data_IF_709726135892
#
_entry.id   IF_709726135892
#
_cell.length_a   1.000
_cell.length_b   1.000
_cell.length_c   1.000
_cell.angle_alpha   90.00
_cell.angle_beta   90.00
_cell.angle_gamma   90.00
#
_symmetry.space_group_name_H-M   'P 1'
#
loop_
_entity.id
_entity.type
_entity.pdbx_description
1 polymer ?
#
# COMPACT_ATOMS: atom_id res chain seq x y z
N UNK A 1 10.05 12.60 6.70
CA UNK A 1 9.70 14.20 5.93
C UNK A 1 10.44 15.59 6.76
N UNK A 2 9.95 15.79 6.50
CA UNK A 2 11.12 17.21 7.10
C UNK A 2 10.42 18.13 8.60
N UNK A 3 11.25 18.32 9.42
CA UNK A 3 10.99 19.19 10.08
C UNK A 3 10.98 20.88 9.70
N UNK A 4 9.73 21.32 10.30
CA UNK A 4 9.93 22.65 9.13
C UNK A 4 9.56 23.80 10.53
N UNK A 5 9.56 23.30 11.63
CA UNK A 5 9.14 24.08 12.99
C UNK A 5 9.10 23.45 14.00
N UNK A 6 9.42 24.28 14.77
CA UNK A 6 9.57 23.72 16.53
C UNK A 6 8.28 24.65 17.09
N UNK A 7 7.62 23.89 18.00
CA UNK A 7 6.91 24.31 19.29
C UNK A 7 7.55 24.55 20.64
N UNK A 8 7.60 25.26 21.24
CA UNK A 8 8.56 24.82 22.74
C UNK A 8 7.44 25.49 23.87
N UNK A 9 6.83 24.78 24.58
CA UNK A 9 6.22 25.36 25.89
C UNK A 9 7.04 26.79 27.02
N UNK A 10 8.41 26.11 26.63
CA UNK A 10 9.48 27.04 27.47
C UNK A 10 9.15 28.89 26.85
N UNK A 11 8.41 28.59 25.69
CA UNK A 11 8.64 29.85 24.84
C UNK A 11 7.30 30.71 24.74
N UNK A 12 6.57 29.74 25.72
CA UNK A 12 5.08 29.98 25.50
C UNK A 12 3.83 29.43 24.46
N UNK A 13 4.62 28.74 23.84
CA UNK A 13 3.52 27.75 22.91
C UNK A 13 2.52 26.66 23.84
N UNK A 14 1.59 26.48 23.37
CA UNK A 14 0.62 25.62 24.55
C UNK A 14 1.27 24.21 24.33
N UNK A 15 1.95 23.51 23.51
CA UNK A 15 2.75 22.63 23.69
C UNK A 15 3.70 21.90 23.08
N UNK A 16 4.61 21.18 23.31
CA UNK A 16 6.29 20.77 22.88
C UNK A 16 5.73 20.20 21.15
N UNK A 17 6.09 20.67 20.65
CA UNK A 17 6.05 19.94 19.00
C UNK A 17 6.86 20.31 17.91
N UNK A 18 6.67 19.25 16.75
CA UNK A 18 7.47 19.15 15.52
C UNK A 18 6.01 20.07 14.67
N UNK A 19 6.49 20.96 14.07
CA UNK A 19 5.52 21.33 12.49
C UNK A 19 6.54 20.39 11.53
N UNK A 20 5.80 19.70 11.08
CA UNK A 20 5.99 18.58 9.59
C UNK A 20 5.57 19.44 8.41
N UNK A 21 6.30 18.85 6.92
CA UNK A 21 6.07 19.31 5.58
C UNK A 21 5.18 18.24 5.05
N UNK A 22 5.25 16.82 5.85
CA UNK A 22 4.48 16.16 5.25
C UNK A 22 3.40 15.51 6.72
N UNK A 23 1.81 15.14 5.49
CA UNK A 23 0.80 14.52 6.53
C UNK A 23 1.54 13.52 7.67
N UNK A 24 1.41 13.51 8.93
CA UNK A 24 1.23 12.70 9.47
C UNK A 24 -0.19 11.93 10.28
N UNK A 25 -0.06 10.58 10.30
CA UNK A 25 -1.73 10.02 10.61
C UNK A 25 -1.43 9.83 12.32
N UNK A 26 -2.88 10.10 12.68
CA UNK A 26 -3.06 10.03 14.53
C UNK A 26 -2.80 8.97 15.11
N UNK A 27 -2.62 7.55 14.12
CA UNK A 27 -2.12 6.14 14.98
C UNK A 27 -1.11 6.45 14.85
N UNK A 28 0.14 6.99 15.42
CA UNK A 28 1.44 6.98 15.60
C UNK A 28 1.28 7.62 17.27
N UNK A 29 0.45 8.04 18.18
CA UNK A 29 0.51 8.05 19.06
C UNK A 29 1.10 6.76 19.94
N UNK A 30 1.94 8.07 20.93
CA UNK A 30 2.87 6.80 22.02
C UNK A 30 3.91 6.00 21.31
N UNK A 31 4.07 6.39 20.02
CA UNK A 31 5.27 5.97 19.29
C UNK A 31 6.26 6.67 19.62
N UNK A 32 7.66 6.68 19.10
CA UNK A 32 9.08 7.34 18.91
C UNK A 32 9.21 8.13 17.76
N UNK A 33 8.95 9.47 17.17
CA UNK A 33 9.97 10.49 16.26
C UNK A 33 11.31 10.20 16.62
N UNK A 34 11.76 10.02 15.53
CA UNK A 34 13.25 10.06 15.46
C UNK A 34 13.47 11.46 14.81
N UNK A 35 14.23 12.68 15.11
CA UNK A 35 14.50 13.45 14.07
C UNK A 35 16.13 13.45 13.52
N UNK A 36 16.73 13.50 12.70
CA UNK A 36 17.96 13.63 12.08
C UNK A 36 18.16 14.93 11.56
N UNK A 37 19.27 15.63 12.63
CA UNK A 37 19.83 16.72 12.28
C UNK A 37 20.96 16.63 11.26
N UNK A 38 20.91 18.19 10.96
CA UNK A 38 21.80 18.27 9.23
C UNK A 38 23.88 17.55 9.62
N UNK A 39 23.85 17.27 11.00
CA UNK A 39 25.11 16.98 11.01
C UNK A 39 25.16 15.23 11.14
N UNK A 40 23.76 14.69 10.87
CA UNK A 40 23.56 13.43 11.20
C UNK A 40 23.12 12.83 12.58
N UNK A 41 23.58 13.36 13.23
CA UNK A 41 23.08 13.30 15.16
C UNK A 41 21.31 12.91 15.13
N UNK A 42 21.14 12.33 16.01
CA UNK A 42 19.97 11.56 16.19
C UNK A 42 18.82 12.01 17.22
N UNK A 43 17.57 12.21 17.55
CA UNK A 43 16.92 12.69 18.65
C UNK A 43 15.73 11.69 18.79
N UNK A 44 15.18 10.92 19.52
CA UNK A 44 14.20 10.46 20.02
C UNK A 44 13.21 11.50 20.64
N UNK A 45 11.90 11.01 19.83
CA UNK A 45 10.85 11.45 20.59
C UNK A 45 9.64 11.09 21.38
N UNK A 46 8.84 11.06 21.79
CA UNK A 46 7.41 10.30 22.06
C UNK A 46 6.51 11.12 22.18
N UNK A 47 5.59 10.38 20.68
CA UNK A 47 4.37 11.36 20.28
C UNK A 47 3.57 11.34 21.41
N UNK A 48 3.04 12.29 21.58
CA UNK A 48 1.53 12.41 22.59
C UNK A 48 0.41 12.97 21.98
N UNK A 49 0.56 12.91 20.32
CA UNK A 49 -0.81 13.40 19.45
C UNK A 49 -0.24 14.20 18.30
N UNK A 50 -0.87 13.62 17.43
CA UNK A 50 -0.95 14.42 15.80
C UNK A 50 -2.06 15.44 15.59
N UNK A 51 -2.00 16.79 15.30
CA UNK A 51 -3.06 17.84 14.97
C UNK A 51 -2.61 18.43 13.64
N UNK A 52 -3.63 18.85 13.16
CA UNK A 52 -3.78 19.19 11.57
C UNK A 52 -3.93 21.13 12.20
N UNK A 53 -3.01 21.90 11.51
CA UNK A 53 -2.98 22.98 12.11
C UNK A 53 -2.67 23.82 11.00
N UNK A 54 -3.88 24.75 9.88
CA UNK A 54 -3.71 25.31 8.85
C UNK A 54 -2.91 24.65 7.61
N UNK A 55 -3.42 23.56 7.56
CA UNK A 55 -2.94 22.85 6.97
C UNK A 55 -0.97 21.86 6.77
N UNK A 56 -0.96 22.14 7.93
CA UNK A 56 0.17 21.85 8.65
C UNK A 56 0.44 20.45 9.58
N UNK A 57 0.80 19.71 9.27
CA UNK A 57 0.99 18.35 10.37
C UNK A 57 1.85 18.93 11.78
N UNK A 58 0.83 19.00 13.18
CA UNK A 58 1.97 19.31 14.17
C UNK A 58 1.82 18.00 15.26
N UNK A 59 3.23 17.58 15.14
CA UNK A 59 3.32 16.04 16.33
C UNK A 59 3.86 16.69 17.57
N UNK A 60 2.82 16.65 18.75
CA UNK A 60 2.55 16.83 19.76
C UNK A 60 4.13 15.88 20.63
N UNK A 61 4.79 16.35 21.52
CA UNK A 61 5.82 15.03 21.87
C UNK A 61 5.83 15.28 23.16
N UNK A 62 6.21 14.58 24.16
CA UNK A 62 6.01 14.69 25.67
C UNK A 62 7.31 15.35 26.29
N UNK A 63 8.48 14.86 25.59
CA UNK A 63 9.88 16.22 26.29
C UNK A 63 10.06 17.30 25.38
N UNK A 64 11.12 18.30 25.63
CA UNK A 64 11.51 19.47 25.48
C UNK A 64 12.17 19.01 24.01
N UNK A 65 11.69 20.01 22.49
CA UNK A 65 12.51 19.44 21.82
C UNK A 65 13.46 19.88 21.72
N UNK A 66 14.86 20.50 22.46
CA UNK A 66 16.24 21.07 22.40
C UNK A 66 16.72 21.41 21.74
N UNK A 67 15.78 22.11 20.76
CA UNK A 67 16.57 23.05 19.31
C UNK A 67 15.55 23.96 18.85
N UNK A 68 16.36 25.14 18.30
CA UNK A 68 14.98 25.97 17.68
C UNK A 68 15.52 25.75 16.03
N UNK A 69 14.82 26.12 15.19
CA UNK A 69 15.01 26.68 13.84
C UNK A 69 14.43 27.96 13.23
N UNK A 70 15.38 28.65 12.80
CA UNK A 70 15.25 30.55 12.62
C UNK A 70 14.52 30.33 11.14
N UNK A 71 13.92 31.49 11.06
CA UNK A 71 13.44 31.71 9.52
C UNK A 71 14.05 32.20 8.79
N UNK A 72 16.02 32.39 8.89
CA UNK A 72 16.75 31.85 7.59
C UNK A 72 16.62 30.59 7.61
N UNK A 73 16.44 29.72 7.84
CA UNK A 73 17.05 28.07 7.60
C UNK A 73 17.96 27.69 8.81
N UNK A 74 18.96 28.63 9.23
CA UNK A 74 19.60 28.30 10.46
C UNK A 74 19.09 27.67 11.52
N UNK A 75 19.99 26.88 12.46
CA UNK A 75 18.85 26.09 13.55
C UNK A 75 20.09 25.95 14.74
N UNK A 76 19.28 25.58 16.08
CA UNK A 76 20.49 25.80 17.09
C UNK A 76 20.09 24.93 18.22
N UNK A 77 20.60 23.85 18.69
CA UNK A 77 20.25 23.57 20.48
C UNK A 77 20.76 24.60 21.20
N UNK A 78 19.42 24.50 22.54
CA UNK A 78 19.09 25.62 23.51
C UNK A 78 19.83 24.98 24.54
N UNK A 79 20.04 23.85 24.89
CA UNK A 79 21.54 23.49 25.63
C UNK A 79 22.75 23.06 25.39
N UNK A 80 23.50 22.83 26.17
CA UNK A 80 25.06 22.02 25.59
C UNK A 80 24.61 21.02 25.14
N UNK A 81 25.21 21.05 23.55
CA UNK A 81 26.51 21.95 23.59
C UNK A 81 25.96 23.26 22.48
N UNK A 82 25.10 23.49 22.50
CA UNK A 82 24.58 24.49 21.88
C UNK A 82 25.18 24.67 20.82
N UNK A 83 24.81 23.54 19.80
CA UNK A 83 25.66 22.84 17.99
C UNK A 83 24.61 24.01 17.59
N UNK A 84 25.44 24.77 16.79
CA UNK A 84 24.52 25.19 15.44
C UNK A 84 24.36 24.45 13.99
N UNK A 85 23.61 23.86 13.26
CA UNK A 85 22.83 23.73 11.84
C UNK A 85 22.75 24.42 10.57
N UNK A 86 23.39 24.03 9.93
CA UNK A 86 22.83 25.12 8.45
C UNK A 86 22.22 23.42 7.70
N UNK A 87 20.92 23.73 7.27
CA UNK A 87 20.34 22.30 6.83
C UNK A 87 19.10 22.23 7.02
N UNK A 88 18.70 21.18 6.45
CA UNK A 88 17.24 20.40 6.56
C UNK A 88 17.21 19.68 7.94
N UNK A 89 16.22 19.61 9.13
CA UNK A 89 15.94 18.48 10.19
C UNK A 89 15.41 17.87 9.14
N UNK A 90 15.72 16.01 9.41
CA UNK A 90 14.41 15.13 8.71
C UNK A 90 13.71 14.37 9.90
N UNK A 91 13.07 13.41 9.61
CA UNK A 91 12.63 12.73 10.60
C UNK A 91 11.75 11.26 10.31
N UNK A 92 12.14 10.39 11.03
CA UNK A 92 11.17 9.12 10.80
C UNK A 92 10.53 8.83 11.97
N UNK A 93 9.79 8.01 11.64
CA UNK A 93 8.61 7.06 12.93
C UNK A 93 8.95 5.69 12.37
N UNK A 94 9.96 5.11 13.45
CA UNK A 94 10.20 3.76 13.57
C UNK A 94 8.79 3.31 13.82
N UNK A 95 8.48 1.45 13.03
CA UNK A 95 7.37 1.37 13.04
C UNK A 95 6.18 2.06 12.39
N UNK A 96 6.35 2.94 11.27
CA UNK A 96 5.23 2.93 10.35
C UNK A 96 5.67 1.93 9.59
N UNK A 97 5.42 1.07 9.84
CA UNK A 97 5.38 -0.47 9.15
C UNK A 97 4.02 -0.24 8.30
N UNK A 98 4.51 0.20 6.66
CA UNK A 98 2.94 0.22 6.11
C UNK A 98 2.47 -1.36 6.06
N UNK A 99 1.24 -0.96 6.91
CA UNK A 99 0.64 -2.37 6.88
C UNK A 99 0.65 -3.12 5.68
N UNK A 100 1.16 -4.44 5.65
CA UNK A 100 1.00 -5.07 4.50
C UNK A 100 0.30 -5.58 3.99
N UNK A 101 -0.82 -5.04 3.00
CA UNK A 101 -1.80 -5.27 2.58
C UNK A 101 -1.68 -6.98 2.04
N UNK A 102 -3.08 -7.47 2.63
CA UNK A 102 -3.48 -8.82 2.23
C UNK A 102 -4.27 -8.91 1.28
N UNK A 103 -3.52 -9.49 0.32
CA UNK A 103 -4.06 -9.59 -1.02
C UNK A 103 -4.57 -10.85 -1.36
N UNK A 104 -5.94 -11.53 -1.34
CA UNK A 104 -6.53 -12.60 -1.94
C UNK A 104 -7.17 -12.79 -3.11
N UNK A 105 -7.43 -13.71 -3.68
CA UNK A 105 -8.87 -13.80 -4.68
C UNK A 105 -7.44 -13.99 -6.16
N UNK A 106 -6.70 -13.50 -6.25
CA UNK A 106 -5.89 -12.78 -7.38
C UNK A 106 -5.21 -13.67 -7.94
N UNK A 107 -5.29 -14.45 -8.55
CA UNK A 107 -4.13 -15.73 -9.48
C UNK A 107 -3.14 -15.07 -10.06
N UNK A 108 -1.82 -15.51 -9.87
CA UNK A 108 -0.70 -15.38 -10.97
C UNK A 108 -0.81 -15.70 -12.28
N UNK A 109 -1.81 -16.20 -12.67
CA UNK A 109 -2.18 -16.76 -14.09
C UNK A 109 -3.88 -17.02 -14.19
N UNK A 110 -4.31 -16.10 -15.13
CA UNK A 110 -5.25 -16.36 -16.03
C UNK A 110 -5.31 -16.50 -17.37
N UNK A 111 -6.70 -17.50 -17.56
CA UNK A 111 -6.92 -17.41 -19.36
C UNK A 111 -8.13 -16.23 -19.54
N UNK A 112 -7.66 -16.20 -21.11
CA UNK A 112 -8.68 -15.19 -21.41
C UNK A 112 -10.18 -15.20 -21.01
N UNK A 113 -11.03 -14.62 -21.11
CA UNK A 113 -12.06 -14.60 -20.23
C UNK A 113 -12.24 -15.30 -19.16
N UNK A 114 -11.47 -15.66 -18.08
CA UNK A 114 -11.63 -15.73 -16.98
C UNK A 114 -11.58 -14.67 -16.18
N UNK A 115 -12.55 -14.98 -14.91
CA UNK A 115 -12.63 -13.80 -13.84
C UNK A 115 -12.27 -14.25 -12.58
N UNK A 116 -11.59 -13.38 -12.14
CA UNK A 116 -11.35 -13.38 -10.57
C UNK A 116 -11.71 -12.33 -9.49
N UNK A 117 -12.21 -12.40 -8.16
CA UNK A 117 -12.06 -11.28 -7.46
C UNK A 117 -10.88 -10.88 -6.44
N UNK A 118 -10.67 -9.93 -6.21
CA UNK A 118 -9.52 -9.66 -5.62
C UNK A 118 -10.08 -8.90 -4.22
N UNK A 119 -10.05 -9.39 -3.44
CA UNK A 119 -10.23 -8.98 -1.87
C UNK A 119 -8.87 -8.42 -1.10
N UNK A 120 -8.93 -7.26 -0.52
CA UNK A 120 -8.05 -6.42 -0.21
C UNK A 120 -8.06 -6.33 1.15
N UNK A 121 -6.97 -6.66 2.32
CA UNK A 121 -7.43 -6.48 3.56
C UNK A 121 -6.25 -5.88 4.65
N UNK A 122 -6.62 -4.86 5.65
CA UNK A 122 -5.39 -4.05 6.38
C UNK A 122 -5.68 -4.59 7.90
N UNK A 123 -4.33 -4.13 8.03
CA UNK A 123 -4.70 -4.33 9.75
C UNK A 123 -5.35 -3.10 10.15
N UNK A 124 -5.88 -2.46 10.86
CA UNK A 124 -6.27 -1.87 11.69
C UNK A 124 -5.73 -0.75 13.04
N UNK A 125 -5.59 0.05 13.14
CA UNK A 125 -5.17 0.32 14.23
C UNK A 125 -5.01 -0.38 15.92
N UNK A 126 -5.61 -1.36 15.83
CA UNK A 126 -5.90 -2.33 16.91
C UNK A 126 -5.64 -3.74 16.45
N UNK A 127 -4.48 -3.35 15.54
CA UNK A 127 -3.84 -4.88 14.98
C UNK A 127 -4.50 -5.84 14.56
N UNK A 128 -6.43 -5.35 13.81
CA UNK A 128 -7.30 -6.61 13.54
C UNK A 128 -7.34 -6.19 12.30
N UNK A 129 -7.44 -7.76 10.83
CA UNK A 129 -7.35 -7.75 9.85
C UNK A 129 -8.55 -7.39 9.62
N UNK A 130 -8.92 -6.15 8.99
CA UNK A 130 -9.99 -5.61 7.93
C UNK A 130 -10.51 -6.10 6.61
N UNK A 131 -11.54 -6.12 5.64
CA UNK A 131 -11.85 -5.81 4.55
C UNK A 131 -11.74 -4.59 3.90
N UNK A 132 -11.00 -3.81 3.42
CA UNK A 132 -10.45 -2.35 2.33
C UNK A 132 -10.96 -2.51 1.09
N UNK A 133 -11.40 -3.66 0.50
CA UNK A 133 -11.91 -3.51 -0.78
C UNK A 133 -12.16 -2.44 -1.47
N UNK A 134 -13.30 -2.12 -0.87
CA UNK A 134 -14.18 -1.00 -1.60
C UNK A 134 -13.68 0.41 -0.63
N UNK A 135 -12.21 0.42 -0.45
CA UNK A 135 -11.95 1.75 -0.12
C UNK A 135 -10.39 1.73 -0.95
N UNK A 136 -10.07 0.61 -1.52
CA UNK A 136 -8.69 0.56 -2.48
C UNK A 136 -9.48 1.38 -3.59
N UNK A 137 -8.30 1.41 -4.19
CA UNK A 137 -7.85 2.12 -5.74
C UNK A 137 -6.97 1.31 -6.55
N UNK A 138 -7.54 0.30 -7.18
CA UNK A 138 -6.94 -0.91 -8.15
C UNK A 138 -7.27 -0.57 -9.63
N UNK A 139 -5.31 -0.38 -9.95
CA UNK A 139 -5.09 -0.31 -11.69
C UNK A 139 -4.22 -1.37 -12.05
N UNK A 140 -4.90 -1.63 -13.77
CA UNK A 140 -4.06 -2.37 -14.44
C UNK A 140 -3.08 -1.60 -14.95
N UNK A 141 -1.49 -1.67 -15.23
CA UNK A 141 -0.98 -0.79 -16.14
C UNK A 141 -1.06 -1.29 -17.52
N UNK A 142 -1.89 -2.34 -18.21
CA UNK A 142 -2.39 -2.66 -19.32
C UNK A 142 -3.89 -2.93 -19.21
N UNK A 143 -5.11 -2.48 -19.99
CA UNK A 143 -6.24 -2.17 -19.99
C UNK A 143 -6.66 -3.62 -20.87
N UNK A 144 -5.85 -3.91 -21.81
CA UNK A 144 -6.17 -4.45 -22.99
C UNK A 144 -5.85 -5.85 -22.97
N UNK A 145 -4.74 -6.23 -21.92
CA UNK A 145 -4.80 -7.43 -21.41
C UNK A 145 -5.75 -7.69 -20.25
N UNK A 146 -6.31 -6.64 -19.26
CA UNK A 146 -6.81 -7.27 -18.29
C UNK A 146 -7.51 -6.29 -17.43
N UNK A 147 -8.80 -6.15 -17.48
CA UNK A 147 -9.76 -5.09 -16.83
C UNK A 147 -10.18 -5.02 -15.27
N UNK A 148 -10.43 -4.02 -14.52
CA UNK A 148 -11.08 -4.19 -13.57
C UNK A 148 -12.00 -3.27 -13.37
N UNK A 149 -12.93 -4.04 -12.41
CA UNK A 149 -13.70 -2.74 -11.93
C UNK A 149 -13.86 -2.15 -10.58
N UNK A 150 -14.25 -1.12 -9.94
CA UNK A 150 -13.60 -0.58 -8.52
C UNK A 150 -14.03 -1.60 -7.26
N UNK A 151 -15.45 -2.89 -7.79
CA UNK A 151 -15.93 -3.64 -6.84
C UNK A 151 -14.95 -4.89 -6.64
N UNK A 152 -13.76 -4.59 -7.36
CA UNK A 152 -12.49 -5.55 -6.85
C UNK A 152 -12.59 -7.22 -8.16
N UNK A 153 -13.64 -6.72 -8.82
CA UNK A 153 -13.68 -7.95 -10.13
C UNK A 153 -12.62 -7.61 -10.96
N UNK A 154 -11.42 -8.69 -11.66
CA UNK A 154 -10.26 -8.98 -13.08
C UNK A 154 -11.31 -9.59 -13.89
N UNK A 155 -11.14 -9.17 -14.76
CA UNK A 155 -11.12 -9.92 -15.83
C UNK A 155 -10.46 -9.99 -16.87
N UNK A 156 -9.98 -11.39 -17.24
CA UNK A 156 -8.88 -11.25 -18.37
C UNK A 156 -9.33 -10.90 -19.61
N UNK A 157 -9.15 -10.25 -20.47
CA UNK A 157 -9.07 -10.00 -22.18
C UNK A 157 -8.63 -10.04 -23.36
N UNK A 158 -6.93 -10.47 -23.04
CA UNK A 158 -6.19 -10.57 -23.85
C UNK A 158 -4.85 -11.34 -23.67
N UNK A 159 -4.37 -12.56 -24.14
CA UNK A 159 -2.75 -12.90 -23.20
C UNK A 159 -2.12 -11.66 -23.57
N UNK A 160 -0.98 -12.04 -22.49
CA UNK A 160 -0.03 -11.07 -22.05
C UNK A 160 0.09 -10.79 -20.64
N UNK A 161 1.17 -10.37 -20.21
CA UNK A 161 1.22 -9.77 -18.89
C UNK A 161 1.00 -8.65 -18.89
N UNK A 162 0.81 -8.50 -17.00
CA UNK A 162 0.67 -7.33 -16.68
C UNK A 162 0.82 -7.17 -15.60
N UNK A 163 0.58 -6.11 -14.63
CA UNK A 163 0.76 -5.86 -13.24
C UNK A 163 -0.47 -4.84 -12.84
N UNK A 164 -1.16 -5.38 -11.66
CA UNK A 164 -2.27 -4.61 -10.89
C UNK A 164 -1.41 -4.09 -9.45
N UNK A 165 -1.89 -2.59 -9.69
CA UNK A 165 -1.17 -1.79 -8.40
C UNK A 165 -2.86 -1.30 -7.48
N UNK A 166 -2.52 -2.32 -6.41
CA UNK A 166 -3.18 -1.99 -5.29
C UNK A 166 -2.84 -0.63 -4.52
N UNK A 167 -3.66 0.29 -4.38
CA UNK A 167 -3.22 0.85 -3.28
C UNK A 167 -4.15 1.57 -2.30
N UNK A 168 -4.60 1.12 -1.05
CA UNK A 168 -4.84 1.64 -0.04
C UNK A 168 -3.77 2.65 1.08
N UNK A 169 -4.61 4.06 1.20
CA UNK A 169 -3.76 5.22 1.97
C UNK A 169 -2.55 5.40 1.28
N UNK A 170 -1.48 4.93 1.58
CA UNK A 170 0.01 5.20 1.52
C UNK A 170 0.61 4.00 1.18
N UNK A 171 0.00 2.71 1.70
CA UNK A 171 0.16 1.68 1.02
C UNK A 171 0.49 1.43 -0.66
N UNK A 172 1.17 0.79 -0.93
CA UNK A 172 1.14 0.47 -2.48
C UNK A 172 1.67 -1.33 -2.67
N UNK A 173 0.77 -2.33 -3.35
CA UNK A 173 1.04 -3.32 -3.27
C UNK A 173 1.06 -3.49 -5.27
N UNK A 174 2.18 -4.04 -5.59
CA UNK A 174 1.93 -4.52 -7.06
C UNK A 174 2.35 -6.17 -7.42
N UNK A 175 1.14 -6.54 -7.87
CA UNK A 175 1.23 -8.42 -8.09
C UNK A 175 0.68 -8.06 -9.89
N UNK A 176 1.95 -9.07 -10.53
CA UNK A 176 1.98 -9.32 -11.49
C UNK A 176 0.70 -10.55 -11.80
N UNK A 177 0.38 -10.44 -13.14
CA UNK A 177 -0.56 -11.30 -13.49
C UNK A 177 -0.08 -11.66 -14.83
N UNK A 178 -0.53 -12.88 -15.45
CA UNK A 178 0.10 -13.62 -16.65
C UNK A 178 -1.38 -13.62 -17.79
N UNK A 179 -1.96 -13.31 -18.44
CA UNK A 179 -3.01 -13.72 -18.90
C UNK A 179 -2.64 -15.02 -20.11
N UNK A 180 -3.06 -16.12 -20.12
CA UNK A 180 -2.93 -17.25 -21.12
C UNK A 180 -3.69 -16.78 -22.23
N UNK A 181 -3.19 -17.37 -23.42
CA UNK A 181 -4.53 -17.37 -24.66
C UNK A 181 -5.27 -18.57 -24.03
N UNK A 182 -6.89 -18.36 -24.73
CA UNK A 182 -7.69 -19.79 -24.38
C UNK A 182 -7.34 -20.62 -25.50
N UNK A 183 -7.16 -21.76 -25.64
CA UNK A 183 -6.39 -22.79 -26.43
C UNK A 183 -7.36 -24.05 -26.53
N UNK A 184 -7.73 -24.69 -27.65
CA UNK A 184 -8.43 -25.84 -27.52
C UNK A 184 -7.42 -26.75 -26.96
N UNK A 185 -6.41 -27.07 -26.78
CA UNK A 185 -5.71 -28.01 -25.67
C UNK A 185 -5.62 -27.40 -24.02
N UNK A 186 -6.31 -26.29 -24.02
CA UNK A 186 -6.41 -25.57 -22.37
C UNK A 186 -7.77 -25.99 -21.87
N UNK A 187 -8.49 -25.72 -22.99
CA UNK A 187 -9.90 -26.17 -22.70
C UNK A 187 -10.03 -27.70 -22.92
N UNK A 188 -9.34 -28.61 -23.38
CA UNK A 188 -9.30 -30.24 -23.47
C UNK A 188 -8.78 -30.53 -21.81
N UNK A 189 -7.48 -29.60 -21.51
CA UNK A 189 -7.19 -30.34 -20.05
C UNK A 189 -8.15 -29.78 -18.64
N UNK A 190 -8.71 -28.68 -18.97
CA UNK A 190 -9.47 -28.39 -18.09
C UNK A 190 -10.74 -29.05 -18.17
N UNK A 191 -11.76 -29.65 -19.41
CA UNK A 191 -12.53 -30.46 -19.05
C UNK A 191 -12.42 -31.54 -19.01
N UNK A 192 -10.98 -32.29 -19.13
CA UNK A 192 -10.43 -33.95 -18.56
C UNK A 192 -10.24 -34.00 -16.95
N UNK A 193 -9.79 -32.35 -16.16
CA UNK A 193 -10.08 -32.16 -14.86
C UNK A 193 -11.45 -32.21 -14.06
N UNK A 194 -12.64 -31.49 -15.11
CA UNK A 194 -13.62 -31.70 -14.81
C UNK A 194 -14.35 -32.75 -14.77
N UNK A 195 -14.33 -33.63 -15.70
CA UNK A 195 -14.45 -35.14 -15.98
C UNK A 195 -13.69 -36.16 -14.44
N UNK A 196 -12.71 -35.93 -14.14
CA UNK A 196 -11.98 -36.44 -12.99
C UNK A 196 -12.72 -36.31 -11.81
N UNK A 197 -13.10 -34.64 -11.99
CA UNK A 197 -13.85 -34.59 -10.46
C UNK A 197 -15.20 -34.87 -9.98
N UNK A 198 -15.72 -35.78 -10.93
CA UNK A 198 -17.14 -36.31 -11.25
C UNK A 198 -18.56 -35.24 -11.28
N UNK A 199 -18.04 -34.00 -11.38
CA UNK A 199 -18.87 -33.05 -12.02
C UNK A 199 -19.93 -32.87 -12.75
N UNK A 200 -19.08 -33.74 -13.81
CA UNK A 200 -20.12 -33.71 -14.97
C UNK A 200 -20.16 -35.24 -15.47
N UNK A 201 -21.52 -35.83 -15.92
CA UNK A 201 -22.07 -36.96 -16.27
C UNK A 201 -21.10 -37.20 -17.75
N UNK A 202 -20.73 -38.58 -17.74
CA UNK A 202 -19.83 -39.34 -18.84
C UNK A 202 -20.40 -39.06 -19.90
N UNK A 203 -21.71 -39.12 -20.36
CA UNK A 203 -22.50 -39.09 -21.99
C UNK A 203 -22.15 -37.47 -22.29
N UNK A 204 -21.89 -36.19 -21.23
CA UNK A 204 -21.96 -34.69 -21.41
C UNK A 204 -20.58 -34.58 -22.14
N UNK A 205 -19.85 -35.51 -21.01
CA UNK A 205 -17.87 -35.33 -21.23
C UNK A 205 -17.74 -35.57 -22.91
N UNK A 206 -17.99 -37.22 -23.59
CA UNK A 206 -17.60 -37.55 -24.16
C UNK A 206 -18.03 -36.44 -25.58
N UNK A 207 -19.61 -36.54 -25.58
CA UNK A 207 -19.86 -35.05 -26.54
C UNK A 207 -18.80 -33.72 -26.86
N UNK A 208 -18.69 -33.68 -25.64
CA UNK A 208 -17.69 -31.67 -25.51
C UNK A 208 -16.32 -32.22 -26.02
N UNK A 209 -15.67 -33.15 -25.56
CA UNK A 209 -14.53 -33.86 -25.99
C UNK A 209 -14.11 -34.05 -27.45
N UNK A 210 -15.47 -34.79 -27.91
CA UNK A 210 -15.64 -34.71 -30.04
C UNK A 210 -15.73 -33.61 -30.23
N UNK A 211 -16.48 -32.49 -29.98
CA UNK A 211 -16.82 -31.22 -30.68
C UNK A 211 -15.36 -30.73 -30.24
N UNK A 212 -14.82 -30.35 -29.32
CA UNK A 212 -13.48 -29.60 -29.42
C UNK A 212 -12.52 -30.30 -30.93
N UNK A 213 -11.97 -30.96 -30.27
CA UNK A 213 -11.46 -32.75 -31.37
C UNK A 213 -11.62 -31.97 -32.72
N UNK A 214 -13.11 -31.70 -33.27
CA UNK A 214 -13.38 -31.80 -34.86
C UNK A 214 -12.86 -29.91 -35.00
N UNK A 215 -13.17 -29.07 -33.95
CA UNK A 215 -12.51 -27.46 -34.27
C UNK A 215 -11.50 -27.72 -34.58
N UNK A 216 -10.36 -28.45 -33.99
CA UNK A 216 -9.17 -28.66 -34.27
C UNK A 216 -8.31 -28.82 -35.55
N UNK A 217 -9.34 -29.44 -36.43
CA UNK A 217 -9.34 -29.78 -37.34
C UNK A 217 -9.23 -28.71 -38.70
N UNK A 218 -10.33 -27.73 -38.32
CA UNK A 218 -10.44 -26.71 -39.23
C UNK A 218 -9.84 -25.46 -39.30
N UNK A 219 -8.69 -25.39 -39.06
CA UNK A 219 -8.20 -24.39 -38.79
C UNK A 219 -6.89 -24.37 -39.83
#
# INVERSE_FOLDING_TARGET
GDVIGVYRQVRGESTNAFVTDVDVPDNVQGQHMIVTHPDGTTHGYMIQGVYNQNGKTIIAIQDEPGFMIYPDGSSQMQFFPATRWTGTHTFRIENLESTPLQVQGLPDYMVEGESARVLVSAFDETGTLTDVTDKTVLHSENIDVLELTDSGLVTAKNSGDTVISIRFEKAIVNRPVTVLAMTPEWILEKLESYIESEEVGKPLSDQLMNTLQQADHHE
#
